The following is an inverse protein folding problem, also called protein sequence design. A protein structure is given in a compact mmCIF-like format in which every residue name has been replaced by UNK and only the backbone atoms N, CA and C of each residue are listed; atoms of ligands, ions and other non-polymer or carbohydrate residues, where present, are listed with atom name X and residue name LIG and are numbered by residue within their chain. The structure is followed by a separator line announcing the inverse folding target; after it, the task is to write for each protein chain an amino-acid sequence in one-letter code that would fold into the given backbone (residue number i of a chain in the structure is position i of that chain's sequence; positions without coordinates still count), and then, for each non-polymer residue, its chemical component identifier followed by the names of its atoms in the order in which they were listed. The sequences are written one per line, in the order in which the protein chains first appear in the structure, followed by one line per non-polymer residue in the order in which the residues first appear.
data_IF_106499513401
#
_entry.id   IF_106499513401
#
_cell.length_a   1.000
_cell.length_b   1.000
_cell.length_c   1.000
_cell.angle_alpha   90.00
_cell.angle_beta   90.00
_cell.angle_gamma   90.00
#
_symmetry.space_group_name_H-M   'P 1'
#
loop_
_entity.id
_entity.type
_entity.pdbx_description
1 polymer ?
#
# COMPACT_ATOMS: atom_id res chain seq x y z
N UNK A 1 17.48 13.84 -9.20
CA UNK A 1 17.01 12.03 -9.13
C UNK A 1 15.90 11.90 -10.12
N UNK A 2 16.27 11.35 -11.17
CA UNK A 2 15.49 10.94 -11.87
C UNK A 2 13.81 10.17 -11.21
N UNK A 3 12.55 10.85 -12.37
CA UNK A 3 11.27 10.51 -11.90
C UNK A 3 11.39 9.02 -12.14
N UNK A 4 10.21 8.59 -10.60
CA UNK A 4 10.16 6.84 -10.89
C UNK A 4 8.85 6.35 -11.28
N UNK A 5 9.32 4.75 -11.96
CA UNK A 5 7.87 4.05 -11.86
C UNK A 5 7.90 3.49 -10.90
N UNK A 6 6.17 3.02 -10.91
CA UNK A 6 5.62 2.41 -9.62
C UNK A 6 4.49 1.60 -10.14
N UNK A 7 4.52 0.34 -9.11
CA UNK A 7 3.22 -0.81 -9.59
C UNK A 7 2.49 -0.38 -8.31
N UNK A 8 1.12 -0.01 -8.40
CA UNK A 8 0.38 -0.02 -7.89
C UNK A 8 -0.75 -0.80 -7.27
N UNK A 9 -1.15 -1.45 -6.38
CA UNK A 9 -2.29 -2.44 -6.10
C UNK A 9 -3.25 -1.79 -5.33
N UNK A 10 -4.73 -2.37 -5.32
CA UNK A 10 -5.53 -1.38 -4.45
C UNK A 10 -6.31 -0.13 -4.98
N UNK A 11 -6.06 0.28 -6.10
CA UNK A 11 -6.52 1.69 -6.60
C UNK A 11 -8.06 2.02 -6.69
N UNK A 12 -8.65 1.03 -6.44
CA UNK A 12 -10.09 0.71 -6.03
C UNK A 12 -10.97 1.22 -4.71
N UNK A 13 -9.80 0.91 -3.92
CA UNK A 13 -10.25 0.62 -2.29
C UNK A 13 -9.36 2.45 -1.99
N UNK A 14 -10.39 2.93 -0.71
CA UNK A 14 -9.89 4.13 0.10
C UNK A 14 -8.02 4.40 -0.21
N UNK A 15 -7.37 3.38 0.01
CA UNK A 15 -6.17 4.04 0.43
C UNK A 15 -5.39 4.43 -0.89
N UNK A 16 -5.42 3.27 -1.44
CA UNK A 16 -5.19 3.28 -2.88
C UNK A 16 -5.37 4.15 -3.99
N UNK A 17 -7.08 4.30 -3.77
CA UNK A 17 -6.73 5.51 -4.71
C UNK A 17 -6.04 6.86 -4.17
N UNK A 18 -6.55 7.47 -2.79
CA UNK A 18 -5.40 8.35 -3.27
C UNK A 18 -4.33 8.46 -2.73
N UNK A 19 -3.42 7.50 -2.63
CA UNK A 19 -2.19 7.19 -2.93
C UNK A 19 -2.03 7.33 -5.04
N UNK A 20 -3.01 6.77 -5.63
CA UNK A 20 -2.84 7.36 -7.17
C UNK A 20 -3.12 8.52 -6.94
N UNK A 21 -4.29 9.55 -6.44
CA UNK A 21 -4.36 10.49 -6.87
C UNK A 21 -2.92 11.68 -6.12
N UNK A 22 -2.20 11.35 -5.39
CA UNK A 22 -1.01 11.88 -4.82
C UNK A 22 0.10 11.74 -6.42
N UNK A 23 -0.08 9.98 -6.44
CA UNK A 23 1.17 9.76 -7.60
C UNK A 23 1.15 10.55 -9.34
N UNK A 24 -0.76 10.55 -9.38
CA UNK A 24 -0.88 10.99 -10.79
C UNK A 24 -0.42 12.73 -10.87
N UNK A 25 0.05 13.25 -9.87
CA UNK A 25 0.01 14.95 -9.56
C UNK A 25 1.65 15.29 -9.06
N UNK A 26 2.25 13.84 -8.78
CA UNK A 26 3.80 14.44 -8.38
C UNK A 26 4.71 13.95 -9.33
N UNK A 27 5.85 15.33 -9.86
CA UNK A 27 6.51 15.05 -11.16
C UNK A 27 7.64 14.36 -11.17
N UNK A 28 8.06 14.04 -9.60
CA UNK A 28 8.55 12.57 -9.21
C UNK A 28 8.30 11.12 -9.68
N UNK A 29 6.70 11.03 -10.10
CA UNK A 29 6.08 9.67 -10.72
C UNK A 29 6.42 10.23 -12.46
N UNK A 30 6.74 9.39 -13.33
CA UNK A 30 6.66 9.07 -14.74
C UNK A 30 5.63 7.82 -14.62
N UNK A 31 5.42 7.16 -14.55
CA UNK A 31 4.36 5.88 -14.85
C UNK A 31 3.99 5.31 -13.58
N UNK A 32 2.75 4.42 -13.81
CA UNK A 32 2.10 4.03 -12.88
C UNK A 32 1.19 3.08 -13.27
N UNK A 33 1.62 1.80 -13.02
CA UNK A 33 0.54 0.57 -13.30
C UNK A 33 0.10 -0.01 -12.24
N UNK A 34 -1.08 0.51 -12.14
CA UNK A 34 -2.17 0.10 -11.65
C UNK A 34 -2.85 -1.43 -11.70
N UNK A 35 -2.12 -2.12 -10.93
CA UNK A 35 -2.45 -4.03 -11.09
C UNK A 35 -3.38 -4.29 -10.17
N UNK A 36 -4.80 -4.83 -10.75
CA UNK A 36 -6.08 -5.04 -10.19
C UNK A 36 -6.99 -5.49 -10.70
N UNK A 37 -8.38 -5.84 -9.87
CA UNK A 37 -9.03 -6.74 -10.37
C UNK A 37 -10.66 -6.26 -11.37
N UNK A 38 -10.07 -4.68 -11.31
CA UNK A 38 -11.39 -3.54 -11.67
C UNK A 38 -10.49 -2.37 -12.21
N UNK A 39 -10.88 -2.26 -13.22
CA UNK A 39 -10.87 -0.49 -13.56
C UNK A 39 -10.85 0.55 -12.48
N UNK A 40 -9.61 1.52 -12.16
CA UNK A 40 -10.03 2.47 -11.37
C UNK A 40 -10.14 3.24 -11.46
N UNK A 41 -10.93 4.01 -13.40
CA UNK A 41 -12.18 4.36 -13.50
C UNK A 41 -11.48 5.66 -13.55
N UNK A 42 -10.23 5.61 -13.61
CA UNK A 42 -9.36 7.38 -14.13
C UNK A 42 -8.75 7.06 -15.20
N UNK A 43 -8.26 8.44 -16.30
CA UNK A 43 -7.58 8.51 -17.34
C UNK A 43 -6.44 9.17 -17.54
N UNK A 44 -5.23 8.97 -17.26
CA UNK A 44 -4.55 9.53 -17.13
C UNK A 44 -2.95 9.21 -17.84
N UNK A 45 -1.68 10.44 -18.67
CA UNK A 45 -1.30 9.82 -19.37
C UNK A 45 -0.08 8.94 -18.22
N UNK A 46 0.07 9.17 -16.98
CA UNK A 46 1.21 8.39 -15.93
C UNK A 46 0.72 7.19 -16.37
N UNK A 47 -0.72 6.61 -16.31
CA UNK A 47 -1.24 5.51 -16.05
C UNK A 47 -1.70 4.65 -17.08
N UNK A 48 -1.14 3.18 -16.68
CA UNK A 48 -1.60 2.02 -17.30
C UNK A 48 -2.10 1.07 -16.20
N UNK A 49 -3.17 0.54 -17.01
CA UNK A 49 -3.81 -0.58 -16.23
C UNK A 49 -3.90 -1.82 -16.65
N UNK A 50 -3.39 -2.51 -15.14
CA UNK A 50 -3.30 -3.94 -15.86
C UNK A 50 -4.41 -5.31 -14.88
N UNK A 51 -5.41 -5.63 -15.74
CA UNK A 51 -6.01 -5.98 -14.92
C UNK A 51 -5.81 -7.72 -15.06
N UNK A 52 -5.97 -8.40 -13.39
CA UNK A 52 -5.60 -9.46 -13.35
C UNK A 52 -6.82 -10.05 -12.39
N UNK A 53 -7.88 -11.65 -13.20
CA UNK A 53 -8.76 -12.12 -12.02
C UNK A 53 -8.44 -12.64 -10.65
N UNK A 54 -6.95 -12.97 -10.25
CA UNK A 54 -6.71 -12.97 -9.11
C UNK A 54 -4.83 -12.73 -9.24
N UNK A 55 -4.75 -12.34 -8.06
CA UNK A 55 -3.08 -11.85 -7.52
C UNK A 55 -2.49 -13.17 -7.23
N UNK A 56 -2.83 -14.40 -7.07
CA UNK A 56 -2.11 -15.19 -6.59
C UNK A 56 -1.60 -16.18 -7.91
N UNK A 57 -2.43 -16.08 -9.66
CA UNK A 57 -1.77 -16.24 -10.47
C UNK A 57 -1.37 -15.85 -11.51
N UNK A 58 -0.41 -14.86 -10.84
CA UNK A 58 0.60 -13.31 -11.37
C UNK A 58 1.63 -14.50 -11.66
N UNK A 59 1.99 -14.37 -13.01
CA UNK A 59 3.82 -15.46 -13.09
C UNK A 59 4.67 -14.48 -12.64
N UNK A 60 5.53 -15.02 -12.21
CA UNK A 60 6.87 -14.35 -11.79
C UNK A 60 7.80 -13.88 -12.90
N UNK A 61 7.31 -14.56 -14.52
CA UNK A 61 8.19 -14.05 -15.51
C UNK A 61 7.04 -13.17 -16.58
N UNK A 62 6.21 -12.66 -15.94
CA UNK A 62 5.28 -11.72 -16.65
C UNK A 62 6.10 -10.74 -17.09
N UNK A 63 6.43 -10.05 -18.15
CA UNK A 63 7.46 -8.84 -18.47
C UNK A 63 6.56 -7.75 -18.44
N UNK A 64 5.21 -7.51 -18.17
CA UNK A 64 4.50 -6.29 -17.73
C UNK A 64 4.99 -5.50 -16.01
N UNK A 65 5.49 -6.69 -15.47
CA UNK A 65 5.98 -6.25 -14.15
C UNK A 65 7.48 -5.74 -14.17
N UNK A 66 7.86 -5.39 -15.53
CA UNK A 66 9.66 -5.43 -15.70
C UNK A 66 9.72 -3.83 -15.81
N UNK A 67 10.89 -3.36 -14.78
CA UNK A 67 11.35 -1.99 -15.14
C UNK A 67 10.76 -1.09 -14.11
N UNK A 68 10.04 -1.74 -13.00
CA UNK A 68 9.50 -0.95 -11.67
C UNK A 68 10.61 -0.29 -10.71
N UNK A 69 10.64 0.92 -10.05
CA UNK A 69 11.53 0.79 -9.02
C UNK A 69 10.60 1.00 -7.84
N UNK A 70 9.28 0.74 -7.39
CA UNK A 70 8.28 0.46 -6.36
C UNK A 70 7.38 -0.01 -7.01
N UNK A 71 7.02 -1.02 -5.54
CA UNK A 71 5.42 -1.41 -5.64
C UNK A 71 4.86 -1.07 -4.29
N UNK A 72 3.54 0.12 -4.35
CA UNK A 72 3.02 0.32 -3.14
C UNK A 72 1.93 -0.27 -3.44
N UNK A 73 1.81 -1.19 -2.30
CA UNK A 73 0.76 -2.70 -2.10
C UNK A 73 -0.24 -1.99 -1.22
N UNK A 74 -1.30 -1.49 -1.95
CA UNK A 74 -2.24 -1.04 -0.88
C UNK A 74 -3.34 -2.04 -1.27
N UNK A 75 -3.28 -3.10 -2.01
CA UNK A 75 -5.08 -3.90 -1.86
C UNK A 75 -5.16 -4.95 -0.28
N UNK A 76 -5.98 -4.74 -0.19
CA UNK A 76 -6.91 -5.38 1.71
C UNK A 76 -8.08 -5.38 1.11
N UNK A 77 -8.63 -6.23 2.78
CA UNK A 77 -10.10 -6.70 3.12
C UNK A 77 -10.00 -6.27 4.52
N UNK A 78 -11.51 -5.88 4.68
CA UNK A 78 -11.40 -6.28 6.33
C UNK A 78 -12.19 -7.69 6.87
N UNK A 79 -11.02 -7.76 7.48
CA UNK A 79 -11.35 -9.16 8.40
C UNK A 79 -12.57 -9.30 9.59
N UNK A 80 -13.54 -8.40 9.19
CA UNK A 80 -14.57 -8.45 9.93
C UNK A 80 -15.55 -9.51 9.08
N UNK A 81 -15.41 -10.42 9.77
CA UNK A 81 -16.78 -11.81 9.44
C UNK A 81 -15.92 -12.91 8.81
N UNK A 82 -14.71 -12.64 8.65
CA UNK A 82 -13.79 -13.61 8.33
C UNK A 82 -13.23 -14.90 9.48
N UNK A 83 -12.65 -15.92 9.07
CA UNK A 83 -11.89 -16.65 9.71
C UNK A 83 -10.65 -16.74 9.69
N UNK A 84 -9.90 -17.33 10.19
CA UNK A 84 -8.49 -16.74 10.02
C UNK A 84 -7.46 -17.57 9.04
N UNK A 85 -8.35 -18.39 8.44
CA UNK A 85 -7.35 -19.27 7.10
C UNK A 85 -7.30 -18.69 6.06
N UNK A 86 -8.86 -17.85 5.71
CA UNK A 86 -9.39 -17.19 4.34
C UNK A 86 -8.46 -15.96 4.45
N UNK A 87 -8.55 -15.30 5.79
CA UNK A 87 -7.73 -13.50 5.72
C UNK A 87 -6.19 -14.15 5.41
N UNK A 88 -6.09 -14.82 5.71
CA UNK A 88 -4.62 -15.80 5.87
C UNK A 88 -3.91 -15.63 4.59
N UNK A 89 -5.06 -16.51 3.39
CA UNK A 89 -5.25 -16.79 1.93
C UNK A 89 -5.39 -14.95 1.46
N UNK A 90 -5.64 -14.29 1.81
CA UNK A 90 -6.03 -13.26 1.20
C UNK A 90 -5.06 -12.12 1.03
N UNK A 91 -4.83 -12.11 2.86
CA UNK A 91 -3.70 -10.93 3.46
C UNK A 91 -2.79 -11.75 2.95
N UNK A 92 -1.68 -12.48 3.81
CA UNK A 92 -0.87 -13.52 3.61
C UNK A 92 -0.26 -13.95 2.36
N UNK A 93 -0.59 -14.94 2.23
CA UNK A 93 -0.54 -15.77 0.70
C UNK A 93 -0.31 -14.94 -0.77
N UNK A 94 -1.30 -14.12 -0.86
CA UNK A 94 -1.70 -13.39 -1.59
C UNK A 94 -0.50 -12.19 -1.87
N UNK A 95 0.16 -11.30 -0.61
CA UNK A 95 0.61 -10.42 -0.91
C UNK A 95 2.10 -11.10 -1.04
N UNK A 96 2.62 -11.98 -0.29
CA UNK A 96 3.91 -12.94 -0.04
C UNK A 96 4.16 -12.94 -2.24
N UNK A 97 3.03 -14.14 -3.07
CA UNK A 97 3.61 -14.54 -4.11
C UNK A 97 3.44 -12.94 -4.57
N UNK A 98 2.57 -12.20 -4.96
CA UNK A 98 2.58 -10.66 -5.67
C UNK A 98 3.98 -10.43 -5.35
N UNK A 99 4.82 -10.07 -3.87
CA UNK A 99 5.98 -9.67 -3.73
C UNK A 99 7.45 -10.27 -4.30
N UNK A 100 6.98 -12.05 -4.76
CA UNK A 100 7.57 -12.74 -5.03
C UNK A 100 8.00 -12.58 -6.65
N UNK A 101 6.67 -12.00 -7.08
CA UNK A 101 6.69 -12.08 -8.62
C UNK A 101 7.23 -10.54 -8.75
N UNK A 102 7.09 -9.69 -8.37
CA UNK A 102 7.79 -8.34 -8.99
C UNK A 102 9.11 -8.04 -8.67
N UNK A 103 9.74 -8.71 -7.23
CA UNK A 103 11.23 -8.64 -6.73
C UNK A 103 11.90 -9.31 -7.75
N UNK A 104 10.81 -10.93 -8.58
CA UNK A 104 12.02 -11.49 -9.93
C UNK A 104 12.42 -10.54 -10.59
N UNK A 105 11.38 -9.88 -11.30
CA UNK A 105 11.26 -8.93 -12.61
C UNK A 105 12.27 -7.33 -11.56
N UNK A 106 12.55 -7.16 -10.57
CA UNK A 106 13.13 -6.55 -9.76
C UNK A 106 13.75 -6.19 -8.98
N UNK A 107 14.81 -6.49 -9.00
CA UNK A 107 15.87 -6.53 -8.02
C UNK A 107 16.14 -5.67 -6.76
N UNK A 108 15.96 -4.47 -7.69
CA UNK A 108 16.62 -2.57 -6.79
C UNK A 108 15.05 -2.21 -6.35
N UNK A 109 13.85 -3.12 -6.44
CA UNK A 109 12.77 -2.51 -6.01
C UNK A 109 12.49 -2.08 -4.95
N UNK A 110 11.85 -1.28 -4.33
CA UNK A 110 10.88 -0.81 -3.16
C UNK A 110 9.82 -1.08 -2.74
N UNK A 111 9.57 -1.75 -1.74
CA UNK A 111 8.18 -2.61 -2.12
C UNK A 111 7.76 -1.56 -0.32
N UNK A 112 6.71 -1.28 -0.46
CA UNK A 112 5.72 -0.42 0.50
C UNK A 112 4.48 -1.25 0.86
N UNK A 113 4.53 -1.44 2.12
CA UNK A 113 2.97 -2.74 2.50
C UNK A 113 2.01 -1.91 3.48
N UNK A 114 1.08 -1.53 2.90
CA UNK A 114 -0.41 -1.15 3.95
C UNK A 114 -0.71 -2.06 5.06
N UNK A 115 -0.17 -2.12 6.10
CA UNK A 115 -1.31 -2.94 7.17
C UNK A 115 -1.87 -2.51 7.94
N UNK A 116 -1.76 -1.52 8.63
CA UNK A 116 -2.58 -0.63 9.81
C UNK A 116 -2.42 -0.70 10.92
N UNK A 117 -2.04 0.54 11.76
CA UNK A 117 -2.02 0.51 13.05
C UNK A 117 -2.51 -0.78 14.56
N UNK A 118 -1.94 -0.88 14.94
CA UNK A 118 -1.41 -1.88 15.65
C UNK A 118 -1.79 -3.67 15.25
N UNK A 119 -0.85 -3.76 14.28
CA UNK A 119 -0.33 -4.43 13.68
C UNK A 119 0.27 -5.34 14.77
N UNK A 120 0.65 -6.62 14.53
CA UNK A 120 0.92 -7.32 15.91
C UNK A 120 2.47 -8.07 15.33
N UNK A 121 3.56 -7.59 15.22
CA UNK A 121 4.82 -8.28 14.69
C UNK A 121 5.43 -9.16 15.32
N UNK A 122 4.73 -9.64 16.87
CA UNK A 122 5.03 -10.86 17.92
C UNK A 122 4.39 -12.29 16.87
N UNK A 123 2.98 -11.95 16.46
CA UNK A 123 2.44 -12.95 15.58
C UNK A 123 2.03 -13.82 16.66
N UNK A 124 1.77 -12.99 18.12
CA UNK A 124 1.48 -13.99 19.41
C UNK A 124 0.40 -13.42 19.95
N UNK A 125 -0.27 -12.04 19.98
CA UNK A 125 -1.22 -11.51 20.40
C UNK A 125 -3.19 -12.60 20.19
N UNK A 126 -4.17 -11.88 20.91
CA UNK A 126 -4.78 -12.43 20.77
C UNK A 126 -6.06 -11.87 19.06
N UNK A 127 -5.55 -11.15 18.60
CA UNK A 127 -6.13 -10.45 17.22
C UNK A 127 -6.20 -10.81 15.88
N UNK A 128 -6.47 -11.76 15.27
CA UNK A 128 -5.89 -12.53 14.21
C UNK A 128 -5.65 -11.81 13.63
N UNK A 129 -5.96 -10.53 12.85
CA UNK A 129 -5.48 -9.55 11.70
C UNK A 129 -4.81 -9.44 12.01
N UNK A 130 -4.33 -8.82 13.05
CA UNK A 130 -3.08 -8.18 13.45
C UNK A 130 -1.59 -9.10 13.30
N UNK A 131 -2.13 -10.59 13.96
CA UNK A 131 -1.19 -11.42 13.68
C UNK A 131 -1.05 -11.74 12.52
N UNK A 132 -2.01 -11.98 11.59
CA UNK A 132 -1.82 -12.33 10.13
C UNK A 132 -0.83 -10.63 9.47
N UNK A 133 -1.41 -9.71 9.67
CA UNK A 133 -0.49 -9.10 8.69
C UNK A 133 1.17 -8.53 9.53
N UNK A 134 1.06 -9.01 10.61
CA UNK A 134 2.28 -9.18 11.59
C UNK A 134 3.30 -9.91 10.84
N UNK A 135 2.69 -11.14 10.54
CA UNK A 135 3.43 -11.99 9.81
C UNK A 135 3.69 -11.69 8.15
N UNK A 136 2.89 -11.37 7.68
CA UNK A 136 3.15 -10.46 6.20
C UNK A 136 4.39 -9.40 6.56
N UNK A 137 4.24 -8.59 7.41
CA UNK A 137 5.22 -7.80 7.81
C UNK A 137 6.56 -8.41 7.73
N UNK A 138 6.68 -9.05 9.05
CA UNK A 138 7.73 -9.85 8.88
C UNK A 138 8.31 -11.03 7.44
N UNK A 139 7.52 -11.72 6.84
CA UNK A 139 8.23 -12.13 6.23
C UNK A 139 8.40 -11.00 4.80
N UNK A 140 7.90 -10.24 4.70
CA UNK A 140 8.34 -9.20 3.57
C UNK A 140 9.41 -8.19 3.76
N UNK A 141 10.39 -8.12 5.20
CA UNK A 141 11.48 -7.74 5.41
C UNK A 141 12.52 -8.05 5.58
N UNK A 142 12.26 -10.02 5.26
CA UNK A 142 13.31 -10.55 4.89
C UNK A 142 13.52 -10.87 3.46
N UNK A 143 12.51 -10.57 2.92
CA UNK A 143 12.84 -10.48 1.34
C UNK A 143 14.04 -9.58 0.74
N UNK A 144 14.63 -10.08 -0.14
CA UNK A 144 15.86 -8.71 -0.63
C UNK A 144 15.70 -7.89 -1.71
N UNK A 145 14.98 -7.46 -1.39
CA UNK A 145 14.41 -6.38 -2.26
C UNK A 145 15.43 -5.29 -1.45
N UNK A 146 15.30 -3.70 -2.78
CA UNK A 146 16.64 -2.89 -1.89
C UNK A 146 15.22 -1.89 -0.60
N UNK A 147 14.59 -2.33 -0.42
CA UNK A 147 13.39 -1.55 0.77
C UNK A 147 12.34 -2.09 0.88
N UNK A 148 12.26 -2.35 2.19
CA UNK A 148 10.63 -2.58 2.28
C UNK A 148 10.22 -1.54 3.68
N UNK A 149 9.02 -1.09 3.52
CA UNK A 149 8.23 -0.61 4.28
C UNK A 149 7.01 -0.75 4.64
N UNK A 150 6.71 -1.06 5.42
CA UNK A 150 5.43 -1.30 6.27
C UNK A 150 4.65 0.02 6.93
N UNK A 151 3.75 0.38 6.30
CA UNK A 151 2.96 1.53 6.93
C UNK A 151 2.03 1.28 7.89
N UNK A 152 1.54 1.43 8.74
CA UNK A 152 0.83 1.54 10.09
C UNK A 152 -0.10 2.65 9.96
N UNK A 153 -0.94 3.42 9.10
CA UNK A 153 -1.87 3.79 9.40
C UNK A 153 -2.53 4.27 10.25
N UNK A 154 -3.44 5.35 10.77
CA UNK A 154 -4.09 5.08 12.11
C UNK A 154 -5.04 5.70 10.97
N UNK A 155 -5.78 6.59 11.44
CA UNK A 155 -6.99 7.32 10.85
C UNK A 155 -6.56 7.92 9.94
N UNK A 156 -7.58 7.62 8.67
CA UNK A 156 -7.37 8.45 7.47
C UNK A 156 -8.31 9.43 7.18
N UNK A 157 -7.77 10.53 6.81
CA UNK A 157 -8.76 11.36 6.30
C UNK A 157 -8.74 11.28 4.86
N UNK A 158 -9.90 11.56 3.92
CA UNK A 158 -10.20 11.35 2.54
C UNK A 158 -9.23 12.70 2.01
N UNK A 159 -8.89 12.98 0.40
CA UNK A 159 -8.40 13.81 0.03
C UNK A 159 -9.87 14.13 -0.94
N UNK A 160 -9.92 15.68 -1.45
CA UNK A 160 -10.98 16.09 -2.69
C UNK A 160 -10.98 15.30 -3.77
N UNK A 161 -12.22 14.99 -4.11
CA UNK A 161 -11.87 13.54 -5.31
C UNK A 161 -12.05 12.66 -5.32
N UNK A 162 -11.51 12.02 -3.97
CA UNK A 162 -11.86 10.36 -3.94
C UNK A 162 -13.42 10.47 -4.03
N UNK A 163 -13.38 8.92 -4.57
CA UNK A 163 -15.10 8.36 -4.90
C UNK A 163 -14.63 6.85 -4.28
N UNK A 164 -14.18 6.55 -3.53
CA UNK A 164 -14.11 5.21 -3.01
C UNK A 164 -14.28 5.37 -1.24
N UNK A 165 -14.72 6.51 -0.95
CA UNK A 165 -14.64 6.61 0.57
C UNK A 165 -16.30 5.78 0.79
N UNK A 166 -16.52 4.93 1.22
CA UNK A 166 -17.58 4.22 2.38
C UNK A 166 -18.75 5.20 3.12
N UNK A 167 -20.09 5.27 2.40
CA UNK A 167 -20.65 6.41 3.00
C UNK A 167 -20.73 6.39 4.43
N UNK A 168 -20.66 5.30 4.83
CA UNK A 168 -20.92 4.76 6.52
C UNK A 168 -19.47 5.58 6.89
N UNK A 169 -18.32 5.51 6.93
CA UNK A 169 -17.63 6.30 7.45
C UNK A 169 -17.02 7.52 7.60
N UNK A 170 -18.49 8.30 6.53
CA UNK A 170 -18.08 9.61 6.99
C UNK A 170 -18.19 11.12 7.95
N UNK A 171 -18.99 10.65 8.64
CA UNK A 171 -19.69 11.44 9.82
C UNK A 171 -18.19 11.18 11.03
N UNK A 172 -17.49 9.83 10.97
CA UNK A 172 -16.42 9.56 11.37
C UNK A 172 -15.22 9.78 11.36
N UNK A 173 -15.10 10.06 9.96
CA UNK A 173 -13.57 10.86 9.47
C UNK A 173 -13.94 12.35 9.56
N UNK A 174 -14.99 12.97 9.53
CA UNK A 174 -14.79 14.95 9.31
C UNK A 174 -14.52 15.25 10.84
N UNK A 175 -15.22 14.57 12.09
CA UNK A 175 -14.59 15.15 13.03
C UNK A 175 -13.16 14.42 13.99
N UNK A 176 -13.19 13.33 13.57
CA UNK A 176 -11.87 12.78 14.87
C UNK A 176 -10.17 12.78 14.20
N UNK A 177 -10.25 13.96 12.76
CA UNK A 177 -8.61 14.48 12.81
C UNK A 177 -8.28 15.75 13.38
N UNK A 178 -9.53 16.49 13.90
CA UNK A 178 -9.33 17.50 14.85
C UNK A 178 -8.94 17.36 16.19
N UNK A 179 -9.35 16.32 16.39
CA UNK A 179 -9.49 16.51 18.01
C UNK A 179 -7.93 15.18 18.26
N UNK A 180 -8.01 14.45 17.01
CA UNK A 180 -6.49 13.57 17.39
C UNK A 180 -5.53 13.39 16.34
N UNK A 181 -4.67 14.73 16.38
CA UNK A 181 -3.68 14.73 14.92
C UNK A 181 -2.93 14.17 14.99
N UNK A 182 -2.64 14.00 16.35
CA UNK A 182 -1.22 13.11 16.52
C UNK A 182 -1.35 11.46 15.87
N UNK A 183 -2.61 10.77 15.85
CA UNK A 183 -2.91 9.32 15.44
C UNK A 183 -3.77 9.52 14.32
N UNK A 184 -3.73 10.74 13.47
CA UNK A 184 -4.59 10.82 11.55
C UNK A 184 -3.44 11.12 11.00
N UNK A 185 -3.77 10.77 9.75
CA UNK A 185 -2.74 11.25 8.16
C UNK A 185 -4.07 11.52 7.55
N UNK A 186 -3.36 11.83 6.27
CA UNK A 186 -4.17 12.83 5.16
C UNK A 186 -3.79 10.94 4.03
N UNK A 187 -4.43 11.23 2.89
CA UNK A 187 -3.74 10.07 2.14
C UNK A 187 -3.05 10.71 1.22
N UNK A 188 -2.68 12.13 0.64
CA UNK A 188 -2.08 12.21 0.30
C UNK A 188 -0.33 12.19 1.29
N UNK A 189 -0.49 12.99 2.42
CA UNK A 189 0.34 12.47 3.33
C UNK A 189 0.90 10.81 2.61
N UNK A 190 0.43 10.10 3.25
CA UNK A 190 0.43 8.73 2.87
C UNK A 190 1.27 8.27 1.44
N UNK A 191 0.72 8.50 0.48
CA UNK A 191 1.33 8.94 -1.06
C UNK A 191 2.80 9.54 -1.42
N UNK A 192 3.11 10.70 -0.03
CA UNK A 192 3.98 11.56 -0.49
C UNK A 192 4.88 10.88 0.58
N UNK A 193 4.81 10.18 1.45
CA UNK A 193 5.63 9.64 2.23
C UNK A 193 6.31 7.76 1.43
N UNK A 194 5.16 7.17 0.69
CA UNK A 194 5.79 5.98 -0.49
C UNK A 194 6.62 6.67 -1.45
N UNK A 195 6.46 7.49 -1.70
CA UNK A 195 7.09 8.25 -3.03
C UNK A 195 8.78 8.95 -2.20
N UNK A 196 8.79 9.30 -0.82
CA UNK A 196 9.57 9.40 -0.20
C UNK A 196 10.39 8.54 0.18
N UNK A 197 10.06 7.05 0.48
CA UNK A 197 10.38 5.96 0.93
C UNK A 197 11.23 5.55 -0.42
N UNK A 198 11.27 5.67 -1.44
CA UNK A 198 11.72 5.22 -2.49
C UNK A 198 12.90 6.18 -2.61
N UNK A 199 13.01 7.46 -2.35
CA UNK A 199 13.78 8.81 -3.33
C UNK A 199 14.34 8.86 -2.42
N UNK A 200 14.35 8.48 -1.11
CA UNK A 200 15.49 9.42 0.99
C UNK A 200 15.68 7.94 1.14
N UNK A 201 14.82 7.07 1.13
CA UNK A 201 14.62 5.98 1.61
C UNK A 201 14.20 5.85 3.28
N UNK A 202 14.09 5.24 4.09
CA UNK A 202 14.31 5.65 5.82
C UNK A 202 15.11 4.92 7.07
N UNK A 203 15.19 5.00 7.74
CA UNK A 203 16.05 4.07 8.68
C UNK A 203 15.14 2.74 9.33
N UNK A 204 14.09 2.94 9.49
CA UNK A 204 12.80 1.87 9.77
C UNK A 204 11.95 1.49 8.83
N UNK A 205 12.04 0.25 8.90
CA UNK A 205 11.10 -0.85 8.14
C UNK A 205 9.65 -1.32 8.52
N UNK A 206 9.33 -0.61 9.52
CA UNK A 206 7.99 -0.57 10.00
C UNK A 206 7.34 1.32 10.20
N UNK A 207 6.58 1.71 9.63
CA UNK A 207 6.08 3.17 9.49
C UNK A 207 4.98 3.26 10.30
N UNK A 208 5.37 3.68 11.72
CA UNK A 208 4.35 4.15 12.42
C UNK A 208 3.59 5.72 11.76
N UNK A 209 2.43 6.47 12.42
CA UNK A 209 1.93 7.40 12.50
C UNK A 209 2.81 8.57 12.25
N UNK A 210 3.85 8.60 12.93
CA UNK A 210 4.76 10.15 12.73
C UNK A 210 5.91 9.60 11.98
N UNK A 211 6.23 8.69 11.86
CA UNK A 211 7.08 8.71 10.39
C UNK A 211 6.89 8.71 9.30
N UNK A 212 5.30 8.35 9.23
CA UNK A 212 4.79 8.62 7.82
C UNK A 212 4.35 10.16 7.45
N UNK A 213 4.52 10.80 9.11
CA UNK A 213 4.16 12.07 8.87
C UNK A 213 6.03 13.04 8.31
N UNK A 214 7.11 12.24 8.96
CA UNK A 214 8.44 12.82 8.68
C UNK A 214 8.35 12.78 7.56
N UNK A 215 7.89 11.67 7.19
CA UNK A 215 8.70 11.09 5.19
C UNK A 215 7.52 12.26 4.10
N UNK A 216 6.53 12.37 5.08
CA UNK A 216 5.82 12.92 3.76
C UNK A 216 5.99 15.09 3.56
N UNK A 217 7.22 14.95 4.11
CA UNK A 217 7.63 16.42 4.00
C UNK A 217 8.76 16.67 3.20
#
# INVERSE_FOLDING_TARGET
MNPIKIILTGATGMVGEGVLMECLENPNVSEILSISRKPAGKKHPKLKEYLVSDFLSIDSNDENLKGYDACFFCAGISSVGMNEEDYTKITYDTTIHFAEAVLHQNPEMVFSYVSGASTDSTESGKLMWARVKGKTENTLKKMNFKGVYNFRPGFMKPVDGQINVKWFFKPFIWIFPIFLPSKSLTLHEIGKAMINTVKKGYPSSTLEIRDIKNLAI
#
